data_IF_653519890227
#
_entry.id   IF_653519890227
#
_cell.length_a   1.000
_cell.length_b   1.000
_cell.length_c   1.000
_cell.angle_alpha   90.00
_cell.angle_beta   90.00
_cell.angle_gamma   90.00
#
_symmetry.space_group_name_H-M   'P 1'
#
loop_
_entity.id
_entity.type
_entity.pdbx_description
1 polymer ?
#
# COMPACT_ATOMS: atom_id res chain seq x y z
N UNK A 1 11.43 -56.77 31.77
CA UNK A 1 10.45 -55.43 32.16
C UNK A 1 11.35 -54.18 31.42
N UNK A 2 11.46 -53.83 30.07
CA UNK A 2 11.95 -52.66 29.76
C UNK A 2 11.14 -51.36 28.22
N UNK A 3 10.92 -50.43 29.24
CA UNK A 3 10.20 -48.96 29.27
C UNK A 3 10.97 -49.13 27.83
N UNK A 4 10.28 -48.29 27.27
CA UNK A 4 10.61 -47.74 26.16
C UNK A 4 9.52 -46.76 25.50
N UNK A 5 9.75 -45.22 25.56
CA UNK A 5 8.97 -44.13 25.95
C UNK A 5 8.40 -44.08 24.27
N UNK A 6 6.90 -43.85 24.13
CA UNK A 6 6.36 -43.37 22.85
C UNK A 6 6.47 -41.63 22.89
N UNK A 7 7.41 -41.21 21.65
CA UNK A 7 7.60 -40.04 20.91
C UNK A 7 7.29 -39.81 20.08
N UNK A 8 5.35 -39.25 20.10
CA UNK A 8 4.53 -39.11 18.23
C UNK A 8 5.53 -37.37 18.20
N UNK A 9 6.10 -37.82 16.90
CA UNK A 9 6.30 -36.88 16.20
C UNK A 9 5.59 -36.37 15.30
N UNK A 10 5.00 -35.11 15.52
CA UNK A 10 3.91 -34.45 15.14
C UNK A 10 4.88 -34.04 13.95
N UNK A 11 4.52 -34.51 12.52
CA UNK A 11 4.84 -33.95 11.45
C UNK A 11 3.95 -33.27 10.68
N UNK A 12 3.60 -32.00 11.10
CA UNK A 12 3.38 -30.84 10.71
C UNK A 12 4.05 -30.99 9.57
N UNK A 13 3.53 -31.52 8.43
CA UNK A 13 3.45 -31.09 7.04
C UNK A 13 3.07 -29.89 6.58
N UNK A 14 3.71 -28.56 6.73
CA UNK A 14 3.53 -27.61 6.02
C UNK A 14 2.72 -27.48 4.71
N UNK A 15 1.42 -27.88 4.38
CA UNK A 15 0.57 -27.49 3.54
C UNK A 15 1.27 -26.45 2.64
N UNK A 16 2.04 -26.41 2.04
CA UNK A 16 2.55 -25.09 0.96
C UNK A 16 0.90 -25.35 0.15
N UNK A 17 0.11 -24.60 0.68
CA UNK A 17 -1.09 -23.34 0.05
C UNK A 17 -0.62 -22.52 -1.10
N UNK A 18 -0.01 -22.84 -1.51
CA UNK A 18 0.11 -22.08 -2.73
C UNK A 18 -1.31 -21.55 -2.86
N UNK A 19 -2.15 -20.64 -2.19
CA UNK A 19 -3.26 -19.82 -2.75
C UNK A 19 -2.87 -19.23 -3.95
N UNK A 20 -3.19 -19.76 -4.95
CA UNK A 20 -3.57 -19.08 -5.99
C UNK A 20 -4.07 -18.34 -6.24
N UNK A 21 -4.53 -17.43 -5.32
CA UNK A 21 -5.80 -16.05 -5.62
C UNK A 21 -5.40 -15.10 -6.59
N UNK A 22 -6.08 -15.52 -7.66
CA UNK A 22 -7.46 -16.06 -8.39
C UNK A 22 -8.08 -15.07 -8.49
N UNK A 23 -7.96 -13.58 -9.05
CA UNK A 23 -8.57 -12.65 -9.47
C UNK A 23 -10.07 -12.01 -8.58
N UNK A 24 -10.66 -12.41 -7.74
CA UNK A 24 -11.62 -12.10 -6.98
C UNK A 24 -11.44 -11.04 -5.48
N UNK A 25 -10.80 -12.11 -4.91
CA UNK A 25 -10.88 -11.77 -3.29
C UNK A 25 -10.01 -10.20 -3.36
N UNK A 26 -8.96 -10.77 -4.17
CA UNK A 26 -7.72 -9.20 -4.05
C UNK A 26 -8.54 -8.02 -4.69
N UNK A 27 -9.48 -8.19 -5.50
CA UNK A 27 -10.58 -7.05 -6.75
C UNK A 27 -11.12 -6.40 -5.16
N UNK A 28 -12.08 -7.12 -4.30
CA UNK A 28 -12.97 -6.85 -3.76
C UNK A 28 -12.06 -5.48 -2.28
N UNK A 29 -11.09 -5.97 -1.71
CA UNK A 29 -10.22 -5.22 -0.75
C UNK A 29 -10.10 -4.04 -1.76
N UNK A 30 -9.28 -4.25 -2.77
CA UNK A 30 -8.98 -2.80 -3.87
C UNK A 30 -10.17 -2.04 -4.01
N UNK A 31 -10.75 -2.30 -4.35
CA UNK A 31 -12.21 -1.72 -4.49
C UNK A 31 -12.98 -0.82 -3.23
N UNK A 32 -12.91 -1.76 -2.27
CA UNK A 32 -13.29 -0.89 -0.46
C UNK A 32 -12.16 0.58 -0.83
N UNK A 33 -10.87 -0.05 -0.75
CA UNK A 33 -9.87 0.87 -0.73
C UNK A 33 -9.89 1.92 -1.40
N UNK A 34 -9.94 1.66 -2.91
CA UNK A 34 -10.43 2.90 -3.70
C UNK A 34 -11.45 3.81 -3.53
N UNK A 35 -12.53 3.29 -3.01
CA UNK A 35 -14.04 4.00 -2.57
C UNK A 35 -13.77 4.43 -1.57
N UNK A 36 -13.04 3.87 -0.52
CA UNK A 36 -12.68 4.71 0.76
C UNK A 36 -11.82 5.94 0.53
N UNK A 37 -10.80 6.12 -0.25
CA UNK A 37 -9.92 6.95 -0.37
C UNK A 37 -10.72 8.06 -1.39
N UNK A 38 -11.12 7.51 -1.81
CA UNK A 38 -12.09 8.85 -3.01
C UNK A 38 -13.03 9.59 -1.98
N UNK A 39 -13.33 9.18 -0.80
CA UNK A 39 -14.19 9.86 0.15
C UNK A 39 -13.10 10.41 1.29
N UNK A 40 -12.62 10.32 1.65
CA UNK A 40 -11.45 10.85 2.49
C UNK A 40 -10.13 11.39 1.70
N UNK A 41 -9.99 11.74 0.39
CA UNK A 41 -8.81 11.99 -0.19
C UNK A 41 -9.13 13.02 -1.33
N UNK A 42 -8.57 13.93 -1.37
CA UNK A 42 -8.64 15.44 -2.50
C UNK A 42 -7.71 15.67 -2.83
N UNK A 43 -7.18 15.13 -4.15
CA UNK A 43 -5.83 15.10 -4.46
C UNK A 43 -5.93 16.21 -5.36
N UNK A 44 -4.56 17.58 -5.21
CA UNK A 44 -4.70 18.32 -5.94
C UNK A 44 -4.00 17.87 -7.56
N UNK A 45 -3.46 18.92 -8.47
CA UNK A 45 -3.40 18.66 -9.96
C UNK A 45 -1.67 18.44 -9.40
N UNK A 46 -0.60 17.59 -9.91
CA UNK A 46 0.87 17.30 -9.48
C UNK A 46 1.55 18.70 -10.23
N UNK A 47 2.66 19.31 -9.62
CA UNK A 47 3.60 20.36 -10.01
C UNK A 47 4.55 19.35 -10.50
N UNK A 48 5.31 19.52 -11.76
CA UNK A 48 6.02 18.39 -12.19
C UNK A 48 7.15 19.25 -13.15
N UNK A 49 8.38 18.38 -12.33
CA UNK A 49 9.42 19.12 -12.42
C UNK A 49 10.77 18.65 -12.94
N UNK A 50 10.81 18.15 -13.78
CA UNK A 50 11.79 17.26 -14.61
C UNK A 50 11.63 15.58 -13.74
N UNK A 51 12.26 15.11 -13.75
CA UNK A 51 11.99 13.95 -13.08
C UNK A 51 11.56 14.12 -11.26
N UNK A 52 11.08 14.81 -10.66
CA UNK A 52 10.32 15.22 -9.94
C UNK A 52 8.88 15.16 -10.07
N UNK A 53 7.89 14.99 -8.89
CA UNK A 53 6.44 15.91 -9.08
C UNK A 53 6.22 16.29 -7.66
N UNK A 54 5.56 17.13 -7.60
CA UNK A 54 5.13 17.54 -5.65
C UNK A 54 3.35 17.57 -6.04
N UNK A 55 2.94 16.65 -4.85
CA UNK A 55 1.58 16.77 -5.18
C UNK A 55 0.98 16.99 -3.60
N UNK A 56 -0.19 18.11 -3.38
CA UNK A 56 -1.00 18.57 -2.44
C UNK A 56 -1.98 17.51 -2.28
N UNK A 57 -2.23 17.36 -1.41
CA UNK A 57 -3.58 16.10 -0.82
C UNK A 57 -4.18 16.63 0.74
N UNK A 58 -5.67 16.46 0.37
CA UNK A 58 -6.18 17.11 1.92
C UNK A 58 -6.54 15.07 2.34
N UNK A 59 -5.92 14.94 3.12
CA UNK A 59 -6.04 13.56 3.97
C UNK A 59 -7.12 13.38 5.41
N UNK A 60 -8.11 12.84 5.36
CA UNK A 60 -8.96 13.06 6.94
C UNK A 60 -8.58 14.46 7.44
N UNK A 61 -8.53 15.22 6.95
CA UNK A 61 -8.58 17.03 7.25
C UNK A 61 -7.39 17.23 7.62
N UNK A 62 -5.87 16.68 7.24
CA UNK A 62 -4.84 17.11 6.79
C UNK A 62 -4.70 17.57 5.79
N UNK A 63 -3.92 18.75 5.56
CA UNK A 63 -3.14 18.54 4.27
C UNK A 63 -1.72 17.99 4.17
N UNK A 64 -1.47 17.12 3.32
CA UNK A 64 -0.45 16.49 2.55
C UNK A 64 0.27 17.12 1.74
N UNK A 65 1.60 17.17 1.38
CA UNK A 65 2.61 17.63 0.69
C UNK A 65 2.72 15.75 0.06
N UNK A 66 3.16 15.39 -1.26
CA UNK A 66 3.79 14.39 -1.29
C UNK A 66 4.98 14.92 -2.63
N UNK A 67 5.65 14.43 -2.05
CA UNK A 67 7.19 13.92 -3.02
C UNK A 67 7.27 12.80 -4.17
N UNK A 68 7.29 13.16 -5.17
CA UNK A 68 7.59 11.48 -5.99
C UNK A 68 8.68 11.91 -7.09
N UNK A 69 9.68 10.93 -7.02
CA UNK A 69 10.58 10.98 -8.52
C UNK A 69 10.19 10.08 -9.01
N UNK A 70 10.85 10.18 -10.68
CA UNK A 70 10.47 9.01 -11.50
C UNK A 70 11.32 8.20 -11.79
N UNK A 71 10.86 6.43 -11.44
CA UNK A 71 11.11 5.41 -11.08
C UNK A 71 10.64 4.27 -12.24
N UNK A 72 11.35 4.55 -13.26
CA UNK A 72 10.65 3.33 -14.50
C UNK A 72 11.10 2.02 -14.51
N UNK A 73 12.35 1.88 -13.85
CA UNK A 73 13.17 0.57 -13.85
C UNK A 73 12.43 -0.37 -12.04
N UNK A 74 11.70 0.57 -11.42
CA UNK A 74 10.94 -0.40 -9.81
C UNK A 74 9.78 -0.23 -9.74
N UNK A 75 9.05 0.81 -10.49
CA UNK A 75 7.70 1.41 -10.56
C UNK A 75 7.49 1.05 -12.06
N UNK A 76 6.13 0.20 -12.34
CA UNK A 76 5.60 -0.03 -13.71
C UNK A 76 5.00 1.50 -13.64
N UNK A 77 4.06 2.31 -12.48
CA UNK A 77 3.25 3.41 -13.18
C UNK A 77 4.59 4.41 -12.84
N UNK A 78 5.68 4.51 -13.12
CA UNK A 78 6.68 5.16 -13.73
C UNK A 78 6.90 6.46 -12.63
N UNK A 79 6.50 6.46 -10.96
CA UNK A 79 6.44 7.58 -9.96
C UNK A 79 6.71 6.48 -8.78
N UNK A 80 7.47 7.01 -8.15
CA UNK A 80 7.68 6.70 -6.70
C UNK A 80 8.25 7.90 -5.34
N UNK A 81 7.06 7.42 -4.59
CA UNK A 81 7.01 8.60 -3.65
C UNK A 81 8.59 8.27 -2.75
N UNK A 82 8.96 9.65 -2.98
CA UNK A 82 10.26 10.31 -1.68
C UNK A 82 10.23 10.79 -0.59
N UNK A 83 9.04 10.82 -0.36
CA UNK A 83 8.47 12.10 1.17
C UNK A 83 6.89 12.32 1.19
N UNK A 84 6.65 12.47 2.07
CA UNK A 84 5.25 12.78 2.23
C UNK A 84 5.41 13.51 3.96
N UNK A 85 4.80 14.68 3.77
CA UNK A 85 4.50 15.28 5.15
C UNK A 85 3.26 15.71 5.22
N UNK A 86 2.85 15.87 6.46
CA UNK A 86 1.35 15.66 6.44
C UNK A 86 1.01 17.28 7.71
N UNK A 87 0.57 18.19 7.67
CA UNK A 87 0.21 19.35 8.97
C UNK A 87 -1.47 19.47 8.65
N UNK A 88 -1.76 20.28 9.78
CA UNK A 88 -3.18 20.40 10.08
C UNK A 88 -3.36 21.52 9.35
N UNK A 89 -4.02 22.12 8.21
CA UNK A 89 -4.13 22.95 7.54
C UNK A 89 -5.61 23.52 6.69
N UNK A 90 -5.73 24.60 6.57
CA UNK A 90 -7.23 25.24 5.45
C UNK A 90 -6.71 25.83 3.94
N UNK A 91 -6.93 25.31 2.85
CA UNK A 91 -6.36 25.92 1.83
C UNK A 91 -6.46 27.25 1.60
N UNK A 92 -5.65 27.95 1.52
CA UNK A 92 -5.57 29.34 0.79
C UNK A 92 -6.20 29.31 -0.04
N UNK A 93 -7.29 30.55 0.00
CA UNK A 93 -8.21 30.83 -1.42
C UNK A 93 -7.76 31.24 -2.84
#
# INVERSE_FOLDING_TARGET
MKKLLVLLALASVWSGAMAADGDGESSAGRVAEKFLASKFIAMGAPDIHGDGATVYAQVAGQKCKVELRRDMIANPEGWRVQALDCAQGHWPK
#
